data_IF_502301664764
#
_entry.id   IF_502301664764
#
_cell.length_a   1.000
_cell.length_b   1.000
_cell.length_c   1.000
_cell.angle_alpha   90.00
_cell.angle_beta   90.00
_cell.angle_gamma   90.00
#
_symmetry.space_group_name_H-M   'P 1'
#
loop_
_entity.id
_entity.type
_entity.pdbx_description
1 polymer ?
#
# COMPACT_ATOMS: atom_id res chain seq x y z
N UNK A 1 -22.05 -5.59 5.98
CA UNK A 1 -21.05 -5.50 4.81
C UNK A 1 -19.86 -5.41 5.75
N UNK A 2 -18.73 -6.64 5.88
CA UNK A 2 -17.31 -5.81 6.93
C UNK A 2 -16.43 -5.58 6.12
N UNK A 3 -16.72 -4.69 4.87
CA UNK A 3 -16.10 -4.31 3.76
C UNK A 3 -15.83 -3.14 2.99
N UNK A 4 -15.25 -1.79 3.36
CA UNK A 4 -15.35 -0.84 2.80
C UNK A 4 -14.12 -0.95 1.77
N UNK A 5 -14.84 -0.33 1.04
CA UNK A 5 -13.77 0.06 -0.62
C UNK A 5 -13.81 1.74 -0.59
N UNK A 6 -12.46 1.84 -0.80
CA UNK A 6 -12.07 3.04 -0.47
C UNK A 6 -11.76 4.01 -2.07
N UNK A 7 -11.70 5.14 -2.09
CA UNK A 7 -11.84 5.63 -3.24
C UNK A 7 -10.55 5.84 -3.79
N UNK A 8 -9.86 6.50 -4.39
CA UNK A 8 -8.85 6.55 -5.53
C UNK A 8 -8.88 8.04 -6.35
N UNK A 9 -7.89 8.47 -5.82
CA UNK A 9 -7.60 9.77 -5.79
C UNK A 9 -6.33 10.32 -6.73
N UNK A 10 -6.25 11.35 -7.58
CA UNK A 10 -4.91 11.99 -8.37
C UNK A 10 -4.10 12.56 -7.08
N UNK A 11 -4.14 12.70 -5.81
CA UNK A 11 -3.22 12.50 -4.16
C UNK A 11 -3.04 11.57 -4.33
N UNK A 12 -3.43 10.42 -4.22
CA UNK A 12 -3.02 8.42 -4.18
C UNK A 12 -2.08 8.30 -5.40
N UNK A 13 -2.33 8.98 -6.67
CA UNK A 13 -1.48 8.33 -8.26
C UNK A 13 -0.60 9.35 -7.69
N UNK A 14 -0.29 10.43 -7.70
CA UNK A 14 0.78 10.81 -7.31
C UNK A 14 2.16 10.36 -6.31
N UNK A 15 1.36 10.24 -5.16
CA UNK A 15 2.18 9.31 -3.75
C UNK A 15 2.67 8.22 -4.64
N UNK A 16 1.96 7.57 -5.10
CA UNK A 16 1.91 5.93 -6.01
C UNK A 16 3.45 6.75 -6.51
N UNK A 17 3.39 7.29 -7.53
CA UNK A 17 4.89 7.45 -8.12
C UNK A 17 5.87 7.97 -7.47
N UNK A 18 5.89 8.58 -6.31
CA UNK A 18 7.35 8.74 -5.52
C UNK A 18 7.41 6.77 -5.06
N UNK A 19 6.32 6.83 -4.24
CA UNK A 19 6.64 4.73 -3.43
C UNK A 19 7.03 3.88 -4.72
N UNK A 20 6.88 4.40 -5.64
CA UNK A 20 7.34 3.28 -7.04
C UNK A 20 8.91 3.50 -7.08
N UNK A 21 9.40 4.87 -7.11
CA UNK A 21 11.06 4.84 -6.91
C UNK A 21 11.53 4.81 -5.20
N UNK A 22 11.10 4.97 -4.26
CA UNK A 22 11.52 4.90 -3.31
C UNK A 22 11.88 3.42 -2.74
N UNK A 23 10.99 2.65 -3.37
CA UNK A 23 10.64 1.32 -2.83
C UNK A 23 11.09 0.23 -3.60
N UNK A 24 11.03 0.88 -4.97
CA UNK A 24 11.08 -0.40 -5.78
C UNK A 24 9.60 -1.10 -5.99
N UNK A 25 8.62 -0.67 -6.18
CA UNK A 25 7.53 -1.10 -6.04
C UNK A 25 7.10 -0.76 -7.55
N UNK A 26 6.35 -2.08 -8.21
CA UNK A 26 5.43 -1.89 -9.00
C UNK A 26 3.95 -0.91 -9.11
N UNK A 27 3.63 -0.65 -9.96
CA UNK A 27 2.63 0.68 -10.04
C UNK A 27 1.26 0.26 -9.33
N UNK A 28 0.55 -1.00 -9.14
CA UNK A 28 -0.45 -1.23 -8.21
C UNK A 28 0.30 -1.36 -6.86
N UNK A 29 1.15 -1.79 -6.12
CA UNK A 29 1.54 -2.19 -5.28
C UNK A 29 2.24 -0.47 -4.58
N UNK A 30 2.35 0.34 -5.46
CA UNK A 30 2.82 1.38 -5.08
C UNK A 30 1.57 2.11 -4.34
N UNK A 31 0.41 1.86 -5.52
CA UNK A 31 -0.65 2.41 -5.36
C UNK A 31 -1.69 2.29 -3.87
N UNK A 32 -1.45 0.71 -3.71
CA UNK A 32 -2.11 0.21 -2.63
C UNK A 32 -0.76 0.84 -1.44
N UNK A 33 0.21 1.16 -1.72
CA UNK A 33 1.12 1.89 -0.33
C UNK A 33 0.20 3.30 -0.04
N UNK A 34 0.64 3.82 -1.40
CA UNK A 34 -0.17 5.38 -1.70
C UNK A 34 -1.48 5.20 -0.33
N UNK A 35 -2.61 4.32 -1.02
CA UNK A 35 -3.55 4.54 -0.11
C UNK A 35 -3.65 3.78 1.84
N UNK A 36 -3.19 2.66 1.44
CA UNK A 36 -2.79 2.88 3.37
C UNK A 36 -2.20 3.76 4.00
N UNK A 37 -1.07 4.68 3.43
CA UNK A 37 -0.32 5.73 3.85
C UNK A 37 -1.82 7.40 3.89
N UNK A 38 -2.13 7.07 2.92
CA UNK A 38 -3.47 7.91 2.57
C UNK A 38 -4.57 7.90 4.35
N UNK A 39 -5.25 6.71 4.31
CA UNK A 39 -6.31 6.22 4.79
C UNK A 39 -5.41 5.71 6.21
N UNK A 40 -4.06 5.81 6.87
CA UNK A 40 -3.33 5.46 7.89
C UNK A 40 -3.82 3.82 8.32
N UNK A 41 -3.83 3.26 7.37
CA UNK A 41 -3.60 1.91 7.34
C UNK A 41 -2.52 1.71 7.41
N UNK A 42 -2.10 0.96 8.90
CA UNK A 42 -0.77 -0.13 8.52
C UNK A 42 -0.61 -1.29 9.01
N UNK A 43 -1.52 -2.09 8.74
CA UNK A 43 -1.42 -3.25 8.67
C UNK A 43 -1.98 -3.94 7.15
N UNK A 44 -1.38 -4.90 6.56
CA UNK A 44 -1.69 -5.19 5.37
C UNK A 44 -1.60 -7.29 5.32
N UNK A 45 -3.11 -7.76 4.41
CA UNK A 45 -2.68 -8.55 4.76
C UNK A 45 -2.47 -9.50 3.29
N UNK A 46 -1.00 -10.15 3.09
CA UNK A 46 -0.35 -10.58 1.85
C UNK A 46 0.68 -11.18 1.73
N UNK A 47 0.66 -12.18 0.94
CA UNK A 47 1.52 -12.78 0.59
C UNK A 47 2.94 -12.33 -0.11
N UNK A 48 2.68 -11.04 -0.53
CA UNK A 48 3.76 -10.51 -1.30
C UNK A 48 4.69 -9.92 -0.46
N UNK A 49 6.25 -10.16 -0.49
CA UNK A 49 7.19 -9.45 -0.08
C UNK A 49 7.70 -8.34 -0.16
N UNK A 50 7.50 -7.85 -1.04
CA UNK A 50 7.98 -6.31 -1.79
C UNK A 50 7.48 -5.57 -0.64
N UNK A 51 5.91 -5.78 0.56
CA UNK A 51 5.61 -4.70 1.21
C UNK A 51 6.47 -4.91 2.47
N UNK A 52 7.46 -6.12 2.93
CA UNK A 52 8.26 -6.30 3.94
C UNK A 52 9.55 -5.22 4.35
N UNK A 53 9.84 -4.63 2.97
CA UNK A 53 11.02 -3.85 3.11
C UNK A 53 10.59 -1.71 3.57
N UNK A 54 8.89 -1.94 3.82
CA UNK A 54 8.26 -1.19 4.12
C UNK A 54 8.13 -0.72 5.66
N UNK A 55 9.24 0.00 6.61
CA UNK A 55 9.23 -0.30 7.94
C UNK A 55 8.09 0.30 8.71
N UNK A 56 6.83 1.12 8.28
CA UNK A 56 5.63 1.51 8.54
C UNK A 56 4.62 0.73 8.77
N UNK A 57 4.62 -0.60 7.93
CA UNK A 57 4.00 -1.78 7.56
C UNK A 57 4.15 -2.97 8.73
N UNK A 58 2.95 -3.36 9.22
CA UNK A 58 2.64 -4.61 9.67
C UNK A 58 1.77 -5.85 8.59
N UNK A 59 3.08 -6.59 7.78
CA UNK A 59 2.65 -7.72 6.96
C UNK A 59 2.19 -8.60 7.63
N UNK A 60 1.17 -9.45 7.53
CA UNK A 60 0.25 -10.35 7.58
C UNK A 60 0.52 -11.40 6.71
N UNK A 61 1.06 -12.47 6.97
CA UNK A 61 0.58 -13.52 5.49
C UNK A 61 -0.40 -14.73 6.29
N UNK A 62 -1.54 -14.07 5.21
CA UNK A 62 -2.51 -15.44 5.61
C UNK A 62 -1.99 -16.53 4.85
N UNK A 63 -2.41 -17.83 5.37
CA UNK A 63 -2.29 -19.17 5.01
C UNK A 63 -3.28 -19.51 4.02
#
# INVERSE_FOLDING_TARGET
MNLEIVSFSDLIFEKALRFMKQHRLMSNDAVHLATMKRYRVTNIATNDRDFEQVEWLKVWKPR
#
